data_IF_265163340201
#
_entry.id   IF_265163340201
#
_cell.length_a   1.000
_cell.length_b   1.000
_cell.length_c   1.000
_cell.angle_alpha   90.00
_cell.angle_beta   90.00
_cell.angle_gamma   90.00
#
_symmetry.space_group_name_H-M   'P 1'
#
loop_
_entity.id
_entity.type
_entity.pdbx_description
1 polymer ?
#
# COMPACT_ATOMS: atom_id res chain seq x y z
N UNK A 1 7.59 9.31 21.41
CA UNK A 1 7.76 10.20 19.88
C UNK A 1 6.72 10.73 20.04
N UNK A 2 7.44 12.60 19.57
CA UNK A 2 6.30 13.31 19.16
C UNK A 2 6.62 13.95 17.91
N UNK A 3 6.07 14.59 17.72
CA UNK A 3 6.06 15.43 16.40
C UNK A 3 7.15 15.43 15.66
N UNK A 4 8.38 15.99 16.25
CA UNK A 4 9.32 16.83 16.34
C UNK A 4 10.80 15.44 16.19
N UNK A 5 9.91 14.48 16.41
CA UNK A 5 10.94 12.62 16.56
C UNK A 5 11.06 12.60 14.87
N UNK A 6 9.26 12.38 13.94
CA UNK A 6 9.17 12.13 13.17
C UNK A 6 8.78 13.11 11.83
N UNK A 7 8.75 12.73 10.34
CA UNK A 7 8.70 13.39 9.77
C UNK A 7 7.05 13.69 9.17
N UNK A 8 6.65 15.06 8.94
CA UNK A 8 4.99 15.39 8.98
C UNK A 8 4.25 14.16 8.69
N UNK A 9 4.31 13.61 7.56
CA UNK A 9 3.72 12.12 6.46
C UNK A 9 3.35 11.42 8.13
N UNK A 10 4.85 11.04 8.72
CA UNK A 10 5.02 9.81 9.60
C UNK A 10 3.96 10.34 10.47
N UNK A 11 4.58 11.51 11.12
CA UNK A 11 3.04 11.82 12.04
C UNK A 11 1.61 12.08 11.65
N UNK A 12 1.37 12.28 10.43
CA UNK A 12 -0.02 12.27 10.37
C UNK A 12 -0.68 10.59 9.98
N UNK A 13 0.28 9.45 10.26
CA UNK A 13 -0.10 8.49 9.97
C UNK A 13 -0.51 8.09 11.44
N UNK A 14 0.66 8.32 12.44
CA UNK A 14 0.53 8.22 13.87
C UNK A 14 -0.92 8.88 14.63
N UNK A 15 -1.09 10.48 14.05
CA UNK A 15 -2.49 10.77 14.69
C UNK A 15 -3.56 9.76 13.90
N UNK A 16 -3.62 9.39 12.86
CA UNK A 16 -4.45 8.81 11.99
C UNK A 16 -4.89 7.17 12.45
N UNK A 17 -3.91 6.33 13.26
CA UNK A 17 -3.49 5.24 13.93
C UNK A 17 -4.55 5.17 15.20
N UNK A 18 -4.03 6.69 15.61
CA UNK A 18 -4.69 6.74 17.16
C UNK A 18 -5.95 6.95 16.88
N UNK A 19 -6.26 8.05 16.03
CA UNK A 19 -7.74 7.79 16.12
C UNK A 19 -8.90 6.73 15.20
N UNK A 20 -7.94 5.93 14.95
CA UNK A 20 -8.59 4.38 14.71
C UNK A 20 -9.00 3.32 15.77
N UNK A 21 -10.45 2.74 15.83
CA UNK A 21 -10.32 2.12 16.93
C UNK A 21 -10.18 1.00 16.64
N UNK A 22 -9.82 0.34 18.05
CA UNK A 22 -9.43 -1.59 17.83
C UNK A 22 -10.47 -2.35 17.28
N UNK A 23 -11.93 -1.55 17.30
CA UNK A 23 -12.97 -2.90 16.58
C UNK A 23 -12.97 -2.31 14.72
N UNK A 24 -12.72 -1.09 14.76
CA UNK A 24 -12.51 -0.70 13.08
C UNK A 24 -11.40 -1.24 12.68
N UNK A 25 -10.20 -1.41 13.43
CA UNK A 25 -8.93 -1.95 12.95
C UNK A 25 -8.91 -3.34 12.53
N UNK A 26 -9.41 -4.37 13.12
CA UNK A 26 -10.04 -5.57 13.76
C UNK A 26 -11.05 -6.16 12.28
N UNK A 27 -11.75 -5.28 12.07
CA UNK A 27 -12.77 -5.33 10.83
C UNK A 27 -11.51 -4.96 9.21
N UNK A 28 -11.23 -4.03 9.40
CA UNK A 28 -10.14 -3.95 8.09
C UNK A 28 -9.82 -5.20 8.04
N UNK A 29 -8.53 -5.40 9.00
CA UNK A 29 -8.11 -6.96 8.86
C UNK A 29 -8.74 -7.82 8.10
N UNK A 30 -10.17 -8.11 8.58
CA UNK A 30 -10.98 -9.25 7.75
C UNK A 30 -10.77 -8.99 6.94
N UNK A 31 -11.41 -7.69 6.48
CA UNK A 31 -11.57 -7.40 5.17
C UNK A 31 -10.39 -7.88 4.11
N UNK A 32 -9.10 -7.18 4.81
CA UNK A 32 -8.32 -7.64 3.84
C UNK A 32 -7.60 -9.25 4.21
N UNK A 33 -8.19 -10.20 4.76
CA UNK A 33 -8.49 -11.47 4.64
C UNK A 33 -9.10 -12.20 3.50
N UNK A 34 -10.33 -11.54 3.22
CA UNK A 34 -11.26 -11.81 2.47
C UNK A 34 -10.96 -11.15 1.20
N UNK A 35 -10.18 -10.24 0.70
CA UNK A 35 -9.99 -9.99 -0.55
C UNK A 35 -8.66 -10.74 -0.76
N UNK A 36 -7.96 -11.06 0.16
CA UNK A 36 -6.92 -11.75 -0.04
C UNK A 36 -7.10 -13.70 -0.62
N UNK A 37 -8.21 -13.79 0.08
CA UNK A 37 -8.50 -14.89 -0.54
C UNK A 37 -9.66 -15.31 -1.93
N UNK A 38 -10.04 -13.94 -2.23
CA UNK A 38 -10.89 -13.57 -3.55
C UNK A 38 -9.75 -13.51 -4.46
N UNK A 39 -8.52 -12.51 -4.42
CA UNK A 39 -7.78 -12.37 -5.43
C UNK A 39 -6.86 -14.11 -5.95
N UNK A 40 -6.64 -15.16 -4.66
CA UNK A 40 -5.99 -16.46 -5.17
C UNK A 40 -6.90 -17.12 -5.72
N UNK A 41 -8.33 -16.98 -5.58
CA UNK A 41 -9.39 -17.35 -5.75
C UNK A 41 -9.17 -17.39 -7.55
N UNK A 42 -9.27 -16.05 -7.68
CA UNK A 42 -9.67 -15.66 -8.94
C UNK A 42 -8.24 -15.78 -10.00
N UNK A 43 -6.93 -15.83 -9.10
CA UNK A 43 -5.55 -16.31 -10.43
C UNK A 43 -5.43 -17.95 -10.38
N UNK A 44 -6.32 -18.44 -9.38
CA UNK A 44 -5.95 -19.70 -9.43
C UNK A 44 -6.00 -20.77 -10.59
N UNK A 45 -6.99 -20.31 -11.30
CA UNK A 45 -6.75 -20.95 -13.01
C UNK A 45 -5.52 -21.06 -13.90
N UNK A 46 -4.69 -19.91 -13.27
CA UNK A 46 -3.20 -19.46 -14.31
C UNK A 46 -2.36 -20.19 -13.40
N UNK A 47 -1.14 -20.86 -14.22
CA UNK A 47 -0.08 -20.82 -13.45
C UNK A 47 1.11 -19.55 -13.44
N UNK A 48 1.22 -18.97 -13.74
CA UNK A 48 1.62 -17.52 -13.90
C UNK A 48 0.64 -16.24 -14.01
N UNK A 49 1.00 -14.84 -13.49
CA UNK A 49 0.44 -13.94 -13.85
C UNK A 49 1.20 -12.64 -14.65
N UNK A 50 0.93 -12.14 -15.27
CA UNK A 50 2.08 -11.20 -15.95
C UNK A 50 1.33 -10.03 -15.40
N UNK A 51 2.28 -9.01 -14.80
CA UNK A 51 2.29 -7.77 -14.57
C UNK A 51 3.41 -6.56 -15.20
N UNK A 52 3.22 -5.04 -15.78
CA UNK A 52 4.41 -4.25 -15.37
C UNK A 52 4.20 -4.42 -13.75
N UNK A 53 5.45 -4.05 -13.49
CA UNK A 53 5.73 -3.90 -11.52
C UNK A 53 5.22 -2.40 -11.12
N UNK A 54 5.35 -1.48 -12.04
CA UNK A 54 5.03 -0.37 -11.87
C UNK A 54 3.90 0.22 -13.04
N UNK A 55 3.44 1.17 -13.15
CA UNK A 55 2.31 1.43 -14.26
C UNK A 55 3.02 3.01 -14.96
N UNK A 56 4.33 3.50 -14.77
CA UNK A 56 4.95 4.56 -15.18
C UNK A 56 6.36 4.45 -14.92
N UNK A 57 7.10 5.79 -15.32
CA UNK A 57 8.70 5.91 -15.14
C UNK A 57 8.51 5.96 -13.36
N UNK A 58 9.78 5.81 -13.03
CA UNK A 58 10.43 6.65 -12.01
C UNK A 58 10.43 7.96 -11.69
N UNK A 59 9.75 8.00 -10.69
CA UNK A 59 9.24 9.61 -10.16
C UNK A 59 10.33 10.52 -9.67
N UNK A 60 10.82 12.14 -10.16
CA UNK A 60 11.45 12.86 -10.07
C UNK A 60 11.82 13.01 -8.65
N UNK A 61 12.91 12.95 -8.15
CA UNK A 61 13.27 13.80 -6.79
C UNK A 61 12.31 14.76 -6.18
N UNK A 62 11.90 14.36 -4.83
CA UNK A 62 10.69 15.24 -3.97
C UNK A 62 9.76 15.06 -4.57
N UNK A 63 9.23 14.27 -5.52
CA UNK A 63 7.88 13.48 -5.86
C UNK A 63 7.19 13.42 -4.54
N UNK A 64 7.51 12.46 -3.93
CA UNK A 64 7.31 11.87 -2.84
C UNK A 64 8.10 13.03 -1.29
N UNK A 65 7.32 13.62 -1.15
CA UNK A 65 7.43 14.68 -0.22
C UNK A 65 7.26 14.48 1.12
N UNK A 66 7.54 13.79 2.31
CA UNK A 66 7.71 13.66 3.67
C UNK A 66 7.16 14.45 4.13
N UNK A 67 7.56 16.14 4.01
CA UNK A 67 6.96 17.01 4.74
C UNK A 67 5.66 17.58 4.35
N UNK A 68 4.74 16.70 3.85
CA UNK A 68 3.47 17.04 3.49
C UNK A 68 2.63 16.53 4.65
N UNK A 69 1.92 17.36 5.15
CA UNK A 69 0.85 17.12 6.08
C UNK A 69 -0.59 16.40 5.53
N UNK A 70 -1.00 16.24 4.81
CA UNK A 70 -1.89 16.00 3.99
C UNK A 70 -1.47 14.36 3.55
N UNK A 71 -2.20 13.14 4.85
CA UNK A 71 -1.82 11.89 4.34
C UNK A 71 -2.81 11.29 3.16
N UNK A 72 -3.56 11.80 2.52
CA UNK A 72 -4.72 11.09 1.86
C UNK A 72 -4.24 11.59 0.38
N UNK A 73 -3.86 13.01 0.63
CA UNK A 73 -2.57 13.57 -0.62
C UNK A 73 -1.63 12.58 -1.17
N UNK A 74 -1.11 12.18 0.17
CA UNK A 74 0.38 11.61 -0.04
C UNK A 74 0.29 10.14 -0.66
N UNK A 75 -0.34 9.43 -0.04
CA UNK A 75 -1.25 8.06 -0.12
C UNK A 75 -1.86 8.15 -1.86
N UNK A 76 -2.09 8.90 -1.81
CA UNK A 76 -2.57 9.28 -3.99
C UNK A 76 -1.73 8.78 -4.75
N UNK A 77 -0.57 9.18 -4.19
CA UNK A 77 1.15 8.95 -4.86
C UNK A 77 1.48 7.93 -5.44
N UNK A 78 1.05 7.16 -4.62
CA UNK A 78 1.25 5.71 -4.54
C UNK A 78 0.27 4.77 -5.46
N UNK A 79 -0.10 5.18 -6.21
CA UNK A 79 -1.05 4.31 -7.77
C UNK A 79 -0.20 3.80 -8.71
N UNK A 80 1.03 4.23 -8.62
CA UNK A 80 1.94 3.83 -9.25
C UNK A 80 2.34 2.41 -9.39
N UNK A 81 2.27 1.83 -7.99
CA UNK A 81 2.53 0.58 -7.74
C UNK A 81 1.44 -0.55 -7.73
N UNK A 82 0.18 -0.09 -7.97
CA UNK A 82 -1.11 -0.11 -7.37
C UNK A 82 -0.77 -2.33 -8.07
N UNK A 83 -0.37 -2.43 -8.85
CA UNK A 83 0.00 -3.98 -9.16
C UNK A 83 0.94 -4.63 -8.47
N UNK A 84 1.28 -3.51 -7.07
CA UNK A 84 1.99 -4.64 -6.03
C UNK A 84 1.15 -5.17 -4.65
N UNK A 85 0.00 -4.57 -4.66
CA UNK A 85 -0.70 -4.20 -3.43
C UNK A 85 -1.91 -5.44 -3.30
N UNK A 86 -2.31 -6.35 -4.73
CA UNK A 86 -2.94 -7.65 -4.77
C UNK A 86 -2.13 -8.77 -4.18
N UNK A 87 -0.82 -8.77 -4.70
CA UNK A 87 0.29 -9.85 -3.66
C UNK A 87 0.53 -9.59 -2.77
N UNK A 88 0.82 -8.35 -1.98
CA UNK A 88 1.19 -8.16 -0.75
C UNK A 88 -0.22 -8.59 0.05
N UNK A 89 -1.33 -8.17 -0.30
CA UNK A 89 -2.45 -8.39 0.59
C UNK A 89 -2.86 -10.25 0.56
N UNK A 90 -2.49 -10.45 -0.72
CA UNK A 90 -2.90 -12.31 -0.99
C UNK A 90 -1.78 -12.94 -0.35
N UNK A 91 -0.59 -12.70 -0.25
CA UNK A 91 0.54 -13.35 0.17
C UNK A 91 1.22 -14.01 -0.82
N UNK A 92 1.03 -14.24 -2.34
CA UNK A 92 1.16 -14.65 -3.60
C UNK A 92 2.53 -14.44 -3.82
N UNK A 93 3.39 -15.60 -4.04
CA UNK A 93 4.76 -15.16 -4.59
C UNK A 93 5.14 -14.03 -5.71
N UNK A 94 5.88 -12.87 -5.66
CA UNK A 94 5.96 -12.31 -6.90
C UNK A 94 7.29 -11.88 -6.97
N UNK A 95 7.64 -11.40 -8.16
CA UNK A 95 9.40 -11.28 -9.08
C UNK A 95 9.14 -10.17 -10.01
N UNK A 96 9.95 -9.52 -9.76
CA UNK A 96 10.37 -8.47 -10.72
C UNK A 96 11.24 -8.38 -11.60
N UNK A 97 11.43 -8.44 -13.22
CA UNK A 97 12.23 -8.31 -13.84
C UNK A 97 12.79 -7.34 -14.80
N UNK A 98 14.28 -7.02 -15.13
CA UNK A 98 14.22 -6.12 -15.19
C UNK A 98 14.63 -6.26 -17.43
N UNK A 99 13.44 -6.15 -17.94
CA UNK A 99 13.40 -6.85 -18.78
C UNK A 99 13.82 -5.46 -20.30
#
# INVERSE_FOLDING_TARGET
>A
VTPKDVEPVTWAVIERGRATSGIKHVSDVEQLRLIGRDIVGDLNPYDIFITPTLTQLPRPLGYYDMSETDLDSYNAKWGNAVFNFPFNISGLPAISLPL
#
